data_IF_691185648876
#
_entry.id   IF_691185648876
#
_cell.length_a   1.000
_cell.length_b   1.000
_cell.length_c   1.000
_cell.angle_alpha   90.00
_cell.angle_beta   90.00
_cell.angle_gamma   90.00
#
_symmetry.space_group_name_H-M   'P 1'
#
loop_
_entity.id
_entity.type
_entity.pdbx_description
1 polymer ?
#
# COMPACT_ATOMS: atom_id res chain seq x y z
N UNK A 1 22.46 -15.92 16.65
CA UNK A 1 23.42 -14.83 16.89
C UNK A 1 22.83 -14.93 18.80
N UNK A 2 23.74 -14.67 19.91
CA UNK A 2 24.03 -14.94 21.40
C UNK A 2 23.17 -13.55 21.62
N UNK A 3 22.47 -12.80 20.72
CA UNK A 3 22.09 -11.53 21.33
C UNK A 3 20.70 -10.95 20.58
N UNK A 4 20.61 -11.57 19.46
CA UNK A 4 19.12 -11.47 18.63
C UNK A 4 19.28 -10.23 17.96
N UNK A 5 20.75 -9.90 17.45
CA UNK A 5 21.17 -8.27 16.41
C UNK A 5 20.30 -8.70 15.12
N UNK A 6 20.08 -10.08 14.71
CA UNK A 6 19.82 -10.31 13.32
C UNK A 6 18.19 -9.89 13.44
N UNK A 7 18.01 -10.38 14.62
CA UNK A 7 16.20 -10.69 15.17
C UNK A 7 16.22 -9.20 14.94
N UNK A 8 16.54 -8.09 15.83
CA UNK A 8 16.50 -6.55 15.95
C UNK A 8 16.19 -6.10 14.46
N UNK A 9 17.47 -5.96 13.97
CA UNK A 9 17.42 -5.58 12.62
C UNK A 9 16.20 -5.93 11.70
N UNK A 10 15.89 -7.17 11.95
CA UNK A 10 14.45 -7.60 11.19
C UNK A 10 13.39 -7.04 11.56
N UNK A 11 13.34 -6.96 12.66
CA UNK A 11 12.10 -6.64 12.76
C UNK A 11 12.26 -4.73 12.83
N UNK A 12 13.01 -4.38 12.90
CA UNK A 12 13.16 -3.02 12.61
C UNK A 12 13.18 -2.24 11.62
N UNK A 13 13.46 -3.11 10.35
CA UNK A 13 13.58 -3.20 9.23
C UNK A 13 12.22 -3.35 8.01
N UNK A 14 11.36 -4.32 8.65
CA UNK A 14 9.65 -4.81 8.42
C UNK A 14 8.98 -4.10 9.18
N UNK A 15 9.29 -3.47 10.23
CA UNK A 15 8.50 -2.31 11.23
C UNK A 15 7.18 -3.24 11.73
N UNK A 16 7.77 -4.30 11.80
CA UNK A 16 6.68 -5.25 12.99
C UNK A 16 6.52 -4.23 13.78
N UNK A 17 5.02 -4.41 14.07
CA UNK A 17 4.35 -3.59 15.47
C UNK A 17 3.63 -4.84 16.45
N UNK A 18 3.98 -6.08 15.68
CA UNK A 18 3.22 -7.22 17.12
C UNK A 18 4.37 -8.53 16.43
N UNK A 19 4.53 -9.44 17.23
CA UNK A 19 5.41 -10.58 16.92
C UNK A 19 4.52 -11.71 17.87
N UNK A 20 4.43 -12.86 17.29
CA UNK A 20 3.60 -13.65 17.53
C UNK A 20 4.82 -14.81 18.20
N UNK A 21 4.93 -15.21 19.49
CA UNK A 21 5.77 -16.34 19.73
C UNK A 21 4.68 -17.37 20.44
N UNK A 22 5.65 -18.75 20.55
CA UNK A 22 4.99 -20.11 20.96
C UNK A 22 4.69 -19.43 22.41
N UNK A 23 4.13 -19.84 23.17
CA UNK A 23 3.73 -19.66 24.72
C UNK A 23 4.78 -21.08 25.36
N UNK A 24 5.58 -20.53 26.02
CA UNK A 24 6.45 -21.72 26.45
C UNK A 24 6.14 -22.23 27.77
N UNK A 25 6.42 -23.30 27.58
CA UNK A 25 6.00 -24.57 29.07
C UNK A 25 7.28 -24.99 29.74
N UNK A 26 7.85 -23.90 30.21
CA UNK A 26 8.93 -23.90 31.09
C UNK A 26 10.06 -22.88 30.83
N UNK A 27 11.02 -22.62 31.69
CA UNK A 27 12.22 -21.95 32.06
C UNK A 27 12.97 -22.06 31.03
N UNK A 28 12.91 -21.90 29.25
CA UNK A 28 14.00 -21.25 28.62
C UNK A 28 15.24 -20.59 29.00
N UNK A 29 16.63 -21.00 29.11
CA UNK A 29 17.12 -19.61 29.09
C UNK A 29 17.44 -18.88 28.20
N UNK A 30 16.94 -18.95 27.26
CA UNK A 30 16.79 -18.02 25.77
C UNK A 30 15.61 -17.38 25.62
N UNK A 31 14.50 -17.70 26.10
CA UNK A 31 13.33 -16.50 26.10
C UNK A 31 13.50 -15.02 26.23
N UNK A 32 14.10 -15.17 28.19
CA UNK A 32 14.13 -13.49 28.12
C UNK A 32 14.86 -13.02 27.23
N UNK A 33 16.45 -13.27 27.19
CA UNK A 33 17.17 -12.35 25.67
C UNK A 33 16.20 -12.11 24.51
N UNK A 34 15.37 -12.95 24.05
CA UNK A 34 14.29 -12.95 22.91
C UNK A 34 13.46 -11.69 23.51
N UNK A 35 12.66 -11.89 24.56
CA UNK A 35 11.83 -11.16 24.52
C UNK A 35 12.43 -10.00 24.84
N UNK A 36 13.70 -9.49 25.37
CA UNK A 36 13.78 -8.61 25.76
C UNK A 36 14.62 -7.50 24.30
N UNK A 37 14.55 -8.35 23.39
CA UNK A 37 14.92 -7.81 21.86
C UNK A 37 13.90 -7.43 21.55
N UNK A 38 12.74 -8.11 21.57
CA UNK A 38 11.61 -7.82 20.85
C UNK A 38 10.85 -6.68 21.36
N UNK A 39 11.04 -6.47 23.10
CA UNK A 39 10.75 -5.13 23.30
C UNK A 39 11.36 -3.68 23.34
N UNK A 40 12.83 -4.11 22.80
CA UNK A 40 13.49 -3.09 22.60
C UNK A 40 12.81 -2.33 21.39
N UNK A 41 12.64 -3.32 20.33
CA UNK A 41 12.10 -3.19 19.40
C UNK A 41 10.93 -1.85 19.62
N UNK A 42 10.17 -1.67 20.61
CA UNK A 42 8.40 -1.88 20.82
C UNK A 42 7.51 -2.16 20.10
N UNK A 43 7.59 -3.91 19.76
CA UNK A 43 7.53 -4.22 19.25
C UNK A 43 6.77 -5.64 20.08
N UNK A 44 4.97 -5.53 20.20
CA UNK A 44 3.57 -5.80 21.03
C UNK A 44 3.82 -7.55 20.72
N UNK A 45 4.23 -8.37 21.93
CA UNK A 45 4.18 -9.87 22.06
C UNK A 45 2.84 -10.51 22.30
N UNK A 46 2.63 -11.37 21.37
CA UNK A 46 1.28 -11.98 21.85
C UNK A 46 1.61 -13.75 21.75
N UNK A 47 1.33 -14.16 22.66
CA UNK A 47 1.49 -15.91 22.95
C UNK A 47 0.84 -16.23 22.17
N UNK A 48 0.64 -17.26 20.99
CA UNK A 48 0.31 -18.35 20.58
C UNK A 48 0.66 -20.06 20.82
N UNK A 49 -0.36 -20.85 20.66
CA UNK A 49 -0.33 -22.24 21.32
C UNK A 49 1.16 -22.42 20.41
N UNK A 50 1.83 -23.38 20.76
CA UNK A 50 2.97 -24.62 20.12
C UNK A 50 2.36 -25.42 18.69
N UNK A 51 1.04 -25.74 18.75
CA UNK A 51 0.81 -26.37 17.57
C UNK A 51 -0.02 -25.43 16.60
N UNK A 52 0.28 -24.39 16.85
CA UNK A 52 -0.25 -23.36 15.86
C UNK A 52 1.37 -22.58 14.61
N UNK A 53 2.54 -23.28 15.49
CA UNK A 53 3.45 -23.63 14.74
C UNK A 53 4.29 -24.42 13.80
N UNK A 54 2.92 -25.37 13.55
CA UNK A 54 3.15 -26.50 12.89
C UNK A 54 2.83 -26.34 11.45
N UNK A 55 3.32 -26.16 10.51
CA UNK A 55 3.17 -25.68 9.13
C UNK A 55 2.63 -26.89 8.51
N UNK A 56 1.54 -27.83 9.09
CA UNK A 56 0.79 -29.30 8.38
C UNK A 56 -0.34 -28.86 7.25
N UNK A 57 -0.93 -27.52 7.23
CA UNK A 57 -1.68 -27.09 5.80
C UNK A 57 -1.55 -26.08 5.39
N UNK A 58 0.10 -25.82 5.71
CA UNK A 58 0.57 -24.09 5.15
C UNK A 58 0.45 -24.54 3.43
N UNK A 59 1.04 -25.49 2.97
CA UNK A 59 0.97 -25.80 1.38
C UNK A 59 -0.51 -25.75 0.78
N UNK A 60 -1.58 -25.87 1.66
CA UNK A 60 -3.08 -26.47 0.90
C UNK A 60 -3.47 -24.65 1.31
N UNK A 61 -3.33 -24.34 2.29
CA UNK A 61 -3.22 -22.54 2.88
C UNK A 61 -3.54 -21.49 1.81
N UNK A 62 -1.98 -21.40 1.65
CA UNK A 62 -0.81 -20.79 0.36
C UNK A 62 -1.35 -21.39 -0.92
N UNK A 63 -2.12 -22.43 -1.10
CA UNK A 63 -2.45 -22.59 -2.31
C UNK A 63 -3.96 -22.17 -2.53
N UNK A 64 -4.65 -21.48 -1.37
CA UNK A 64 -5.95 -20.66 -1.95
C UNK A 64 -5.00 -19.09 -1.90
N UNK A 65 -4.26 -18.68 -1.22
CA UNK A 65 -3.91 -17.12 -0.95
C UNK A 65 -2.89 -17.12 -1.98
N UNK A 66 -2.16 -17.42 -2.29
CA UNK A 66 -0.83 -16.65 -3.85
C UNK A 66 -1.42 -17.21 -5.08
N UNK A 67 -1.46 -15.74 -5.58
CA UNK A 67 -1.41 -15.43 -7.08
C UNK A 67 -0.99 -16.67 -7.81
N UNK A 68 -1.59 -17.78 -8.76
CA UNK A 68 -1.20 -17.83 -10.06
C UNK A 68 -0.71 -19.80 -8.91
N UNK A 69 0.51 -20.19 -9.88
CA UNK A 69 1.24 -21.43 -9.27
C UNK A 69 1.61 -21.73 -7.73
N UNK A 70 1.24 -23.00 -7.10
CA UNK A 70 1.61 -22.90 -5.97
C UNK A 70 3.04 -23.78 -5.87
N UNK A 71 3.36 -24.22 -6.72
CA UNK A 71 4.69 -25.34 -6.52
C UNK A 71 5.89 -24.70 -6.29
N UNK A 72 6.08 -23.26 -7.16
CA UNK A 72 7.20 -22.53 -6.74
C UNK A 72 7.51 -21.94 -5.22
N UNK A 73 5.88 -21.63 -4.72
CA UNK A 73 6.08 -21.45 -3.27
C UNK A 73 5.68 -22.37 -2.60
N UNK A 74 5.62 -23.62 -2.81
CA UNK A 74 5.66 -25.03 -2.00
C UNK A 74 7.56 -25.18 -1.89
N UNK A 75 7.91 -25.48 -2.85
CA UNK A 75 9.59 -25.50 -2.83
C UNK A 75 10.29 -24.75 -2.29
N UNK A 76 9.61 -23.13 -2.06
CA UNK A 76 10.70 -22.06 -1.49
C UNK A 76 10.27 -22.34 0.61
N UNK A 77 9.07 -22.57 0.60
CA UNK A 77 8.44 -22.94 2.09
C UNK A 77 9.18 -24.03 2.70
N UNK A 78 9.71 -25.21 1.82
CA UNK A 78 10.33 -26.25 1.93
C UNK A 78 11.31 -26.37 2.47
N UNK A 79 12.26 -25.54 1.96
CA UNK A 79 13.38 -25.14 2.28
C UNK A 79 13.50 -24.25 3.72
N UNK A 80 12.95 -23.82 4.23
CA UNK A 80 12.67 -23.03 5.59
C UNK A 80 11.72 -24.06 6.84
N UNK A 81 12.13 -24.81 7.46
CA UNK A 81 11.24 -25.77 8.22
C UNK A 81 10.15 -25.04 9.39
N UNK A 82 11.93 -23.76 9.81
CA UNK A 82 10.97 -22.59 11.02
C UNK A 82 10.41 -21.79 10.60
N UNK A 83 10.73 -21.19 9.31
CA UNK A 83 10.21 -20.10 9.02
C UNK A 83 8.59 -20.70 8.22
N UNK A 84 8.21 -21.92 7.87
CA UNK A 84 7.49 -22.12 7.94
C UNK A 84 6.40 -22.04 8.58
N UNK A 85 6.58 -22.91 9.90
CA UNK A 85 5.80 -22.84 11.43
C UNK A 85 5.50 -21.59 11.54
N UNK A 86 6.45 -20.73 11.74
CA UNK A 86 5.98 -19.39 12.10
C UNK A 86 5.10 -18.10 11.06
N UNK A 87 5.36 -18.88 9.64
CA UNK A 87 3.81 -18.03 8.65
C UNK A 87 2.90 -18.80 8.86
N UNK A 88 2.40 -19.84 9.25
CA UNK A 88 1.48 -20.49 9.00
C UNK A 88 0.63 -19.98 10.58
N UNK A 89 1.23 -19.60 11.54
CA UNK A 89 0.54 -19.14 12.44
C UNK A 89 0.34 -17.85 12.14
N UNK A 90 1.17 -16.62 11.70
CA UNK A 90 0.92 -15.25 10.91
C UNK A 90 -1.00 -15.56 10.26
N UNK A 91 -0.86 -16.82 9.51
CA UNK A 91 -1.87 -16.65 7.97
C UNK A 91 -3.14 -16.71 9.47
N UNK A 92 -3.17 -18.15 10.44
CA UNK A 92 -4.32 -18.44 11.36
C UNK A 92 -4.51 -17.39 11.93
N UNK A 93 -3.52 -16.58 12.40
CA UNK A 93 -3.94 -15.43 13.66
C UNK A 93 -4.50 -14.17 12.81
N UNK A 94 -3.89 -13.73 11.65
CA UNK A 94 -4.76 -13.00 11.03
C UNK A 94 -5.85 -13.71 10.20
N UNK A 95 -6.01 -14.82 10.24
CA UNK A 95 -7.47 -15.27 9.69
C UNK A 95 -7.78 -15.20 8.51
N UNK A 96 -6.92 -14.86 7.50
CA UNK A 96 -6.77 -14.88 6.19
C UNK A 96 -7.58 -15.65 5.44
N UNK A 97 -7.81 -17.00 5.95
CA UNK A 97 -8.29 -17.97 5.16
C UNK A 97 -10.34 -17.64 5.59
N UNK A 98 -10.53 -16.45 6.35
CA UNK A 98 -11.62 -16.66 6.65
C UNK A 98 -12.46 -15.86 5.99
N UNK A 99 -11.79 -15.03 4.89
CA UNK A 99 -12.27 -13.76 4.28
C UNK A 99 -11.67 -14.45 3.00
N UNK A 100 -12.89 -14.78 1.30
CA UNK A 100 -12.41 -15.73 0.57
C UNK A 100 -11.84 -14.01 -0.59
N UNK A 101 -12.20 -13.02 -0.27
CA UNK A 101 -11.48 -11.83 -0.74
C UNK A 101 -10.08 -11.79 -1.02
N UNK A 102 -9.44 -12.70 0.10
CA UNK A 102 -8.27 -13.19 0.52
C UNK A 102 -7.28 -14.09 -0.71
N UNK A 103 -8.16 -14.63 -1.42
CA UNK A 103 -7.72 -15.85 -1.94
C UNK A 103 -7.47 -15.36 -3.59
N UNK A 104 -5.91 -16.06 -4.00
CA UNK A 104 -5.32 -15.75 -5.26
C UNK A 104 -4.71 -13.76 -5.13
N UNK A 105 -4.68 -13.56 -4.11
CA UNK A 105 -4.11 -11.75 -3.85
C UNK A 105 -3.00 -11.71 -2.89
N UNK A 106 -2.22 -12.94 -2.56
CA UNK A 106 -0.90 -12.72 -1.85
C UNK A 106 0.40 -13.35 -2.75
N UNK A 107 1.06 -12.89 -2.43
CA UNK A 107 2.90 -13.44 -2.61
C UNK A 107 3.44 -13.39 -2.18
N UNK A 108 4.21 -15.11 -2.06
CA UNK A 108 5.49 -15.25 -1.14
C UNK A 108 6.66 -14.55 -1.23
N UNK A 109 7.80 -14.12 -0.33
CA UNK A 109 9.00 -13.48 -1.22
C UNK A 109 9.83 -14.16 0.38
N UNK A 110 10.74 -14.82 0.18
CA UNK A 110 11.85 -14.98 1.25
C UNK A 110 12.89 -13.60 1.19
N UNK A 111 12.73 -13.02 2.94
CA UNK A 111 13.14 -11.38 2.85
C UNK A 111 14.76 -12.04 3.37
N UNK A 112 15.77 -11.24 2.45
CA UNK A 112 17.37 -11.38 2.88
C UNK A 112 17.21 -10.27 3.55
N UNK A 113 18.29 -10.39 4.99
CA UNK A 113 19.19 -9.78 6.03
C UNK A 113 20.09 -8.62 5.14
N UNK A 114 20.72 -9.33 4.30
CA UNK A 114 21.72 -8.87 3.25
C UNK A 114 21.69 -8.04 2.68
N UNK A 115 19.76 -7.77 1.84
CA UNK A 115 19.68 -7.04 1.01
C UNK A 115 19.52 -5.41 1.42
N UNK A 116 19.70 -4.91 2.81
CA UNK A 116 19.72 -3.86 3.28
C UNK A 116 20.76 -3.88 4.66
N UNK A 117 20.87 -2.58 4.69
CA UNK A 117 21.91 -2.23 6.24
C UNK A 117 20.86 -2.72 7.06
N UNK A 118 21.64 -3.53 8.11
CA UNK A 118 21.38 -3.64 8.92
C UNK A 118 21.16 -2.75 10.41
N UNK A 119 20.51 -2.38 10.74
CA UNK A 119 20.13 -0.90 11.88
C UNK A 119 19.17 -1.65 12.90
N UNK A 120 19.81 -2.12 14.17
CA UNK A 120 19.42 -2.19 15.38
C UNK A 120 18.80 -1.16 15.87
N UNK A 121 17.98 -1.59 17.04
CA UNK A 121 16.97 -0.36 17.46
C UNK A 121 17.76 0.67 18.36
N UNK A 122 19.16 0.76 18.76
CA UNK A 122 19.92 1.61 19.13
C UNK A 122 20.12 2.59 18.68
N UNK A 123 20.65 2.53 17.15
CA UNK A 123 20.66 2.99 16.03
C UNK A 123 20.01 3.93 15.49
N UNK A 124 18.92 3.40 15.56
CA UNK A 124 17.58 3.83 14.32
C UNK A 124 17.08 5.28 15.57
N UNK A 125 17.38 4.86 17.05
CA UNK A 125 17.22 5.67 17.99
C UNK A 125 18.37 6.83 18.26
N UNK A 126 18.94 6.75 18.04
CA UNK A 126 20.10 7.29 18.12
C UNK A 126 20.12 8.91 17.14
N UNK A 127 20.14 8.11 15.70
CA UNK A 127 19.80 8.74 14.57
C UNK A 127 18.81 9.66 14.18
N UNK A 128 17.73 9.06 15.41
CA UNK A 128 16.57 9.83 15.00
C UNK A 128 15.74 9.54 13.46
N UNK A 129 15.85 8.13 13.29
CA UNK A 129 15.53 8.20 11.83
C UNK A 129 14.05 8.16 11.75
N UNK A 130 12.89 7.84 13.28
CA UNK A 130 11.47 7.31 13.05
C UNK A 130 11.25 8.36 13.96
N UNK A 131 9.86 9.26 13.82
CA UNK A 131 9.09 10.09 14.97
C UNK A 131 9.20 9.05 16.01
N UNK A 132 8.81 10.28 16.81
CA UNK A 132 8.75 9.45 18.62
C UNK A 132 7.70 10.68 19.00
N UNK A 133 7.10 9.75 19.89
CA UNK A 133 5.61 10.78 20.72
C UNK A 133 6.45 11.55 21.69
N UNK A 134 7.67 11.51 22.06
CA UNK A 134 8.23 12.42 23.09
C UNK A 134 9.15 13.65 22.49
N UNK A 135 8.80 13.65 20.67
CA UNK A 135 9.68 14.64 20.06
C UNK A 135 8.99 16.30 20.30
N UNK A 136 9.16 16.96 20.49
CA UNK A 136 8.89 18.20 20.30
C UNK A 136 8.19 19.24 18.83
N UNK A 137 8.40 18.25 17.78
CA UNK A 137 8.49 19.08 16.50
C UNK A 137 8.74 17.48 15.65
N UNK A 138 7.60 17.73 14.74
CA UNK A 138 7.69 16.39 13.67
C UNK A 138 9.51 16.53 12.73
N UNK A 139 9.60 17.70 12.87
CA UNK A 139 11.09 17.89 11.96
C UNK A 139 12.70 17.33 13.07
N UNK A 140 11.71 16.63 14.21
CA UNK A 140 13.20 16.39 15.20
C UNK A 140 13.68 14.94 14.52
N UNK A 141 12.83 14.25 13.76
CA UNK A 141 13.12 13.06 13.07
C UNK A 141 13.43 13.16 11.61
N UNK A 142 14.60 12.27 11.10
CA UNK A 142 14.92 12.32 9.86
C UNK A 142 13.52 12.32 8.75
N UNK A 143 12.52 11.15 9.14
CA UNK A 143 11.50 11.27 8.55
C UNK A 143 10.48 12.71 8.64
N UNK A 144 10.60 13.10 9.55
CA UNK A 144 9.64 14.40 9.55
C UNK A 144 10.81 15.36 8.44
N UNK A 145 11.61 15.32 8.77
CA UNK A 145 12.51 16.31 8.11
C UNK A 145 12.44 15.97 6.71
N UNK A 146 12.71 15.12 6.01
CA UNK A 146 12.47 14.43 4.94
C UNK A 146 10.79 14.17 3.85
N UNK A 147 9.98 14.11 5.50
CA UNK A 147 8.57 13.70 4.40
C UNK A 147 8.04 15.04 4.53
N UNK A 148 7.99 15.54 2.51
CA UNK A 148 7.56 16.63 2.17
C UNK A 148 6.79 15.57 0.51
N UNK A 149 6.74 13.91 1.02
CA UNK A 149 5.40 13.50 -0.01
C UNK A 149 3.88 14.28 -0.49
N UNK A 150 3.76 14.01 -1.47
CA UNK A 150 2.49 14.94 -1.79
C UNK A 150 0.90 13.85 -1.65
N UNK A 151 1.27 12.93 -2.12
CA UNK A 151 0.00 11.67 -2.33
C UNK A 151 -0.63 11.33 -1.09
N UNK A 152 -1.97 11.29 -1.25
CA UNK A 152 -3.15 10.78 0.18
C UNK A 152 -2.01 8.96 0.69
N UNK A 153 -1.21 9.37 1.53
CA UNK A 153 -0.17 8.14 2.13
C UNK A 153 0.25 7.20 1.92
N UNK A 154 0.34 6.69 0.31
CA UNK A 154 1.44 6.21 -0.24
C UNK A 154 2.56 6.42 -0.61
N UNK A 155 2.64 7.72 -0.76
CA UNK A 155 4.24 8.11 -0.78
C UNK A 155 5.12 8.14 1.01
N UNK A 156 3.97 8.72 1.38
CA UNK A 156 4.70 8.65 3.23
C UNK A 156 4.91 6.66 3.36
N UNK A 157 4.20 6.26 3.31
CA UNK A 157 4.42 4.65 3.56
C UNK A 157 5.72 4.34 3.20
N UNK A 158 6.22 4.71 2.18
CA UNK A 158 7.15 4.18 1.03
C UNK A 158 8.65 4.96 1.95
N UNK A 159 8.40 6.21 1.63
CA UNK A 159 9.52 6.66 2.18
C UNK A 159 9.95 5.96 4.07
N UNK A 160 8.89 5.89 4.58
CA UNK A 160 8.84 5.65 6.10
C UNK A 160 9.51 4.06 5.74
N UNK A 161 9.47 3.47 4.94
CA UNK A 161 9.99 2.18 4.36
C UNK A 161 11.53 2.10 3.75
N UNK A 162 11.47 3.09 3.34
CA UNK A 162 13.08 3.44 2.50
C UNK A 162 14.17 3.92 3.68
N UNK A 163 13.74 4.65 4.75
CA UNK A 163 14.70 4.82 5.97
C UNK A 163 14.92 3.87 7.11
N UNK A 164 14.18 2.41 6.93
CA UNK A 164 14.33 1.55 7.55
C UNK A 164 15.13 0.81 6.95
N UNK A 165 15.01 0.87 5.86
CA UNK A 165 15.65 -0.46 4.69
C UNK A 165 16.65 0.74 3.45
N UNK A 166 17.65 0.91 4.09
CA UNK A 166 18.72 1.35 3.49
C UNK A 166 19.41 0.81 2.73
N UNK A 167 19.21 0.60 0.89
CA UNK A 167 19.82 -0.32 -0.03
C UNK A 167 21.49 -0.61 0.16
N UNK A 168 21.80 -1.38 0.04
CA UNK A 168 23.27 -1.71 -0.45
C UNK A 168 23.86 -1.91 -1.55
N UNK A 169 23.21 -2.23 -2.63
CA UNK A 169 23.33 -2.00 -4.17
C UNK A 169 23.41 -0.66 -4.79
N UNK A 170 25.03 -0.85 -4.96
CA UNK A 170 25.60 0.23 -5.42
C UNK A 170 24.20 0.86 -6.90
N UNK A 171 24.11 0.18 -7.39
CA UNK A 171 23.50 0.05 -8.97
C UNK A 171 22.24 0.82 -8.79
N UNK A 172 21.43 0.05 -7.88
CA UNK A 172 20.07 0.77 -6.71
C UNK A 172 19.85 2.19 -6.44
N UNK A 173 21.02 2.54 -5.65
CA UNK A 173 22.03 3.81 -4.86
C UNK A 173 21.96 4.79 -6.36
N UNK A 174 22.52 4.39 -6.96
CA UNK A 174 22.72 5.40 -7.91
C UNK A 174 21.71 5.79 -8.85
N UNK A 175 20.89 5.08 -9.22
CA UNK A 175 19.49 5.45 -9.85
C UNK A 175 18.58 6.18 -9.29
N UNK A 176 19.01 5.48 -7.90
CA UNK A 176 17.71 6.64 -6.94
C UNK A 176 18.25 8.33 -7.28
N UNK A 177 19.29 7.88 -7.05
CA UNK A 177 20.69 9.57 -6.85
C UNK A 177 20.30 10.59 -8.17
N UNK A 178 20.49 9.70 -9.30
CA UNK A 178 20.02 9.79 -10.67
C UNK A 178 18.79 10.60 -11.34
N UNK A 179 17.73 9.82 -10.42
CA UNK A 179 15.99 10.45 -10.74
C UNK A 179 16.22 11.48 -8.88
N UNK A 180 16.84 11.81 -8.96
CA UNK A 180 16.72 12.91 -7.39
C UNK A 180 17.59 13.88 -7.87
N UNK A 181 18.48 13.65 -8.90
CA UNK A 181 19.35 14.86 -9.67
C UNK A 181 18.24 15.10 -10.46
N UNK A 182 17.88 14.14 -11.47
CA UNK A 182 17.12 15.37 -12.04
C UNK A 182 15.57 16.15 -12.53
N UNK A 183 15.30 15.77 -10.98
CA UNK A 183 14.24 16.36 -10.40
C UNK A 183 14.60 17.96 -9.37
N UNK A 184 16.33 17.59 -9.26
CA UNK A 184 16.45 18.89 -8.69
C UNK A 184 16.85 20.34 -9.82
N UNK A 185 17.40 19.60 -11.07
CA UNK A 185 17.98 20.48 -11.77
C UNK A 185 16.87 21.39 -12.56
N UNK A 186 15.61 20.15 -12.57
CA UNK A 186 14.44 20.62 -13.08
C UNK A 186 13.66 21.07 -12.30
N UNK A 187 13.29 22.28 -11.68
CA UNK A 187 12.88 22.95 -10.71
C UNK A 187 10.91 22.88 -11.13
N UNK A 188 11.09 23.59 -12.62
CA UNK A 188 9.99 23.78 -13.01
C UNK A 188 8.71 21.79 -12.74
N UNK A 189 9.34 20.91 -13.62
CA UNK A 189 8.87 19.70 -13.80
C UNK A 189 8.75 19.03 -12.35
N UNK A 190 9.87 19.47 -11.39
CA UNK A 190 9.10 18.91 -9.86
C UNK A 190 7.86 19.70 -9.46
N UNK A 191 7.84 20.67 -9.68
CA UNK A 191 6.66 21.65 -9.10
C UNK A 191 5.00 21.38 -9.79
N UNK A 192 5.43 20.93 -11.07
CA UNK A 192 4.30 20.82 -11.97
C UNK A 192 3.68 19.09 -11.19
N UNK A 193 4.74 18.43 -11.50
CA UNK A 193 4.86 17.11 -11.01
C UNK A 193 3.99 16.56 -9.30
N UNK A 194 4.55 17.55 -8.34
CA UNK A 194 3.93 17.72 -7.25
C UNK A 194 2.58 18.04 -7.29
N UNK A 195 1.96 19.13 -7.91
CA UNK A 195 0.25 19.62 -8.30
C UNK A 195 -0.15 18.99 -8.98
N UNK A 196 0.33 17.59 -9.70
CA UNK A 196 -0.37 16.75 -10.11
C UNK A 196 -0.94 15.06 -8.93
N UNK A 197 0.81 14.98 -8.17
CA UNK A 197 0.49 13.64 -7.26
C UNK A 197 -0.23 14.15 -6.35
N UNK A 198 -0.26 14.99 -5.58
CA UNK A 198 -1.10 16.19 -4.36
C UNK A 198 -2.82 15.02 -4.93
N UNK A 199 -3.52 14.89 -6.15
CA UNK A 199 -4.30 15.06 -6.48
C UNK A 199 -4.72 13.23 -6.41
N UNK A 200 -4.06 12.38 -6.46
CA UNK A 200 -3.93 11.06 -6.20
C UNK A 200 -3.91 10.23 -4.97
N UNK A 201 -5.40 9.79 -4.81
CA UNK A 201 -5.79 9.61 -3.41
C UNK A 201 -4.40 8.35 -3.81
N UNK A 202 -5.04 7.37 -2.00
CA UNK A 202 -4.38 6.51 -1.83
C UNK A 202 -4.74 4.86 -2.67
N UNK A 203 -4.30 4.91 -3.35
CA UNK A 203 -4.36 3.90 -4.60
C UNK A 203 -4.73 2.32 -4.06
N UNK A 204 -3.27 2.48 -2.96
CA UNK A 204 -3.44 0.58 -2.59
C UNK A 204 -4.47 0.61 -1.66
N UNK A 205 -4.79 1.39 -1.01
CA UNK A 205 -6.03 1.31 0.08
C UNK A 205 -7.30 1.13 -0.42
N UNK A 206 -7.42 2.15 -1.54
CA UNK A 206 -9.13 1.80 -2.44
C UNK A 206 -8.72 0.73 -3.07
N UNK A 207 -7.95 0.20 -3.91
CA UNK A 207 -8.18 -1.18 -4.69
C UNK A 207 -8.08 -2.34 -3.22
N UNK A 208 -7.57 -2.39 -2.35
CA UNK A 208 -7.73 -3.39 -0.96
C UNK A 208 -9.23 -3.36 -1.25
N UNK A 209 -10.03 -1.92 -0.98
CA UNK A 209 -11.74 -2.21 -0.57
C UNK A 209 -12.29 -2.58 -2.27
N UNK A 210 -11.76 -2.27 -3.20
CA UNK A 210 -12.73 -2.93 -3.98
C UNK A 210 -12.31 -4.46 -4.55
N UNK A 211 -11.50 -4.93 -4.05
CA UNK A 211 -11.24 -6.68 -4.02
C UNK A 211 -11.81 -7.27 -3.00
N UNK A 212 -12.40 -6.46 -2.06
CA UNK A 212 -13.01 -6.91 -0.77
C UNK A 212 -14.47 -6.77 -1.22
N UNK A 213 -14.65 -6.31 -2.02
CA UNK A 213 -16.29 -5.41 -2.45
C UNK A 213 -17.45 -5.19 -1.60
N UNK A 214 -16.04 -3.90 -0.80
CA UNK A 214 -16.47 -3.38 0.16
C UNK A 214 -16.07 -1.63 0.01
N UNK A 215 -16.34 -1.57 -1.49
CA UNK A 215 -15.93 -0.43 -2.14
C UNK A 215 -17.82 0.34 -2.15
N UNK A 216 -17.63 1.59 -1.95
CA UNK A 216 -19.09 2.58 -2.45
C UNK A 216 -18.04 3.11 -3.57
N UNK A 217 -19.83 3.94 -3.98
CA UNK A 217 -19.28 4.54 -5.38
C UNK A 217 -18.34 6.00 -5.18
N UNK A 218 -18.13 6.96 -3.94
CA UNK A 218 -17.41 7.65 -3.46
C UNK A 218 -15.49 6.69 -3.96
N UNK A 219 -15.30 5.50 -3.57
CA UNK A 219 -14.30 4.89 -3.90
C UNK A 219 -13.50 4.90 -5.55
N UNK A 220 -14.65 4.26 -5.51
CA UNK A 220 -14.53 4.21 -7.31
C UNK A 220 -14.44 5.86 -8.26
N UNK A 221 -14.79 6.86 -7.71
CA UNK A 221 -15.43 7.98 -8.26
C UNK A 221 -13.73 8.27 -7.26
N UNK A 222 -13.07 8.22 -6.63
CA UNK A 222 -11.90 8.80 -6.27
C UNK A 222 -10.66 8.15 -6.76
N UNK A 223 -10.97 6.70 -7.09
CA UNK A 223 -9.85 6.11 -8.14
C UNK A 223 -9.95 6.73 -9.78
N UNK A 224 -10.78 6.72 -9.77
CA UNK A 224 -11.51 7.65 -11.62
C UNK A 224 -10.60 9.06 -11.27
N UNK A 225 -10.95 10.35 -10.24
CA UNK A 225 -9.93 11.19 -10.17
C UNK A 225 -8.72 10.75 -10.00
N UNK A 226 -7.78 10.21 -9.39
CA UNK A 226 -6.41 9.49 -9.17
C UNK A 226 -6.50 9.34 -11.33
N UNK A 227 -7.11 8.71 -11.42
CA UNK A 227 -6.84 7.80 -12.75
C UNK A 227 -6.91 8.73 -13.75
N UNK A 228 -7.73 9.85 -13.96
CA UNK A 228 -7.80 10.77 -15.08
C UNK A 228 -6.57 11.84 -14.88
N UNK A 229 -5.76 11.59 -13.83
CA UNK A 229 -4.83 12.17 -13.65
C UNK A 229 -3.25 11.80 -13.99
N UNK A 230 -3.36 10.53 -14.53
CA UNK A 230 -2.18 9.75 -14.94
C UNK A 230 -1.54 10.37 -16.05
N UNK A 231 -2.51 10.76 -17.70
CA UNK A 231 -1.82 11.70 -19.02
C UNK A 231 -0.95 12.80 -18.33
N UNK A 232 -1.68 13.20 -17.64
CA UNK A 232 -0.82 14.77 -17.12
C UNK A 232 0.58 14.67 -16.43
N UNK A 233 0.08 13.56 -15.13
CA UNK A 233 1.72 13.02 -14.90
C UNK A 233 2.66 12.62 -15.87
N UNK A 234 2.32 11.64 -16.88
CA UNK A 234 2.76 10.87 -18.05
C UNK A 234 3.84 12.15 -18.46
N UNK A 235 3.01 13.44 -19.20
CA UNK A 235 3.20 14.25 -20.02
C UNK A 235 3.81 15.46 -19.44
N UNK A 236 3.98 15.33 -18.23
CA UNK A 236 5.05 16.05 -17.34
C UNK A 236 6.63 15.76 -17.44
N UNK A 237 6.40 14.09 -17.25
CA UNK A 237 7.94 13.80 -17.00
C UNK A 237 8.13 13.28 -18.85
N UNK A 238 7.72 13.29 -19.45
CA UNK A 238 8.04 13.29 -20.71
C UNK A 238 8.42 14.07 -21.30
N UNK A 239 8.50 15.61 -20.52
CA UNK A 239 9.25 17.22 -21.17
C UNK A 239 10.50 17.24 -20.54
N UNK A 240 11.10 16.22 -19.82
CA UNK A 240 12.09 16.34 -19.46
C UNK A 240 12.96 15.95 -20.74
N UNK A 241 14.00 16.80 -21.20
CA UNK A 241 15.06 16.40 -21.84
C UNK A 241 16.33 16.14 -21.49
N UNK A 242 16.43 16.31 -20.14
CA UNK A 242 17.85 16.22 -19.57
C UNK A 242 18.66 14.77 -19.92
N UNK A 243 19.70 14.69 -19.11
CA UNK A 243 20.62 13.69 -19.14
C UNK A 243 19.94 12.24 -18.56
N UNK A 244 18.91 11.81 -18.05
CA UNK A 244 18.49 10.97 -16.92
C UNK A 244 16.97 10.61 -17.82
N UNK A 245 17.15 11.39 -18.52
CA UNK A 245 15.61 10.78 -19.57
C UNK A 245 15.31 9.42 -20.01
N UNK A 246 16.42 8.43 -20.30
CA UNK A 246 16.13 7.50 -20.52
C UNK A 246 16.21 6.61 -19.29
N UNK A 247 16.08 7.20 -18.12
CA UNK A 247 15.66 6.24 -16.77
C UNK A 247 14.72 6.96 -16.18
N UNK A 248 14.03 8.08 -16.62
CA UNK A 248 12.64 8.77 -16.08
C UNK A 248 11.91 7.38 -17.29
N UNK A 249 11.91 7.43 -18.19
CA UNK A 249 11.54 6.74 -19.36
C UNK A 249 11.14 4.89 -19.03
N UNK A 250 12.15 4.33 -18.53
CA UNK A 250 12.15 3.51 -18.12
C UNK A 250 11.88 2.69 -16.79
N UNK A 251 11.96 3.79 -15.73
CA UNK A 251 11.42 3.36 -14.23
C UNK A 251 9.92 4.13 -14.14
N UNK A 252 9.26 4.95 -15.04
CA UNK A 252 7.90 5.48 -14.98
C UNK A 252 7.20 5.21 -15.99
N UNK A 253 7.95 6.40 -17.35
CA UNK A 253 6.96 6.42 -18.43
C UNK A 253 6.37 4.87 -19.06
N UNK A 254 6.97 4.07 -19.03
CA UNK A 254 7.00 3.23 -20.22
C UNK A 254 5.61 2.21 -19.32
N UNK A 255 6.07 2.22 -17.96
CA UNK A 255 4.80 1.42 -16.94
C UNK A 255 3.93 2.43 -17.10
N UNK A 256 3.39 3.56 -16.60
CA UNK A 256 2.38 4.74 -16.81
C UNK A 256 1.86 4.26 -18.31
N UNK A 257 2.46 4.22 -19.09
CA UNK A 257 2.00 4.09 -20.99
C UNK A 257 1.12 2.87 -21.13
N UNK A 258 1.58 1.87 -20.36
CA UNK A 258 1.35 0.29 -20.38
C UNK A 258 0.07 -0.06 -19.98
N UNK A 259 -0.61 0.85 -18.50
CA UNK A 259 -1.41 1.25 -17.40
C UNK A 259 -2.41 1.80 -18.23
N UNK A 260 -1.96 2.93 -19.11
CA UNK A 260 -3.25 4.12 -19.52
C UNK A 260 -3.42 3.33 -20.67
N UNK A 261 -3.51 2.49 -21.29
CA UNK A 261 -4.54 2.32 -22.52
C UNK A 261 -5.81 1.90 -22.35
N UNK A 262 -6.48 1.74 -23.39
CA UNK A 262 -8.14 1.50 -23.93
C UNK A 262 -8.35 0.15 -22.86
N UNK A 263 -7.61 -0.96 -23.01
CA UNK A 263 -7.86 -1.85 -22.57
C UNK A 263 -7.30 -1.88 -20.85
N UNK A 264 -6.91 -1.31 -20.29
CA UNK A 264 -6.83 -0.83 -18.55
C UNK A 264 -7.56 0.43 -18.50
N UNK A 265 -6.67 1.08 -17.58
CA UNK A 265 -7.18 2.52 -17.09
C UNK A 265 -8.04 3.04 -17.71
N UNK A 266 -8.21 3.44 -19.19
CA UNK A 266 -9.00 4.44 -19.90
C UNK A 266 -10.57 3.73 -19.66
N UNK A 267 -10.37 2.67 -19.83
CA UNK A 267 -11.86 1.57 -20.47
C UNK A 267 -12.32 1.93 -18.76
N UNK A 268 -11.78 1.60 -17.62
CA UNK A 268 -12.39 2.42 -16.45
C UNK A 268 -12.96 3.45 -16.43
N UNK A 269 -12.09 4.85 -16.86
CA UNK A 269 -12.47 5.93 -16.85
C UNK A 269 -13.82 6.25 -17.68
N UNK A 270 -13.85 5.98 -18.71
CA UNK A 270 -14.87 5.43 -19.77
C UNK A 270 -16.33 5.05 -19.02
N UNK A 271 -16.11 3.51 -18.05
CA UNK A 271 -17.47 2.96 -17.67
C UNK A 271 -17.82 4.05 -16.55
N UNK A 272 -16.61 4.57 -15.62
CA UNK A 272 -17.14 5.69 -14.78
C UNK A 272 -18.01 6.90 -15.60
N UNK A 273 -17.31 7.43 -16.43
CA UNK A 273 -18.14 8.84 -17.02
C UNK A 273 -19.52 8.50 -17.60
N UNK A 274 -19.15 7.21 -18.04
CA UNK A 274 -20.95 6.68 -18.63
C UNK A 274 -21.85 6.20 -17.48
N UNK A 275 -21.35 5.79 -16.37
CA UNK A 275 -22.10 5.14 -15.52
C UNK A 275 -22.37 6.03 -14.11
N UNK A 276 -21.69 7.21 -14.25
CA UNK A 276 -21.85 8.29 -12.57
C UNK A 276 -22.66 9.51 -12.97
N UNK A 277 -22.92 10.21 -12.23
CA UNK A 277 -23.58 11.18 -12.55
C UNK A 277 -22.56 12.34 -11.82
N UNK A 278 -21.29 12.99 -12.71
CA UNK A 278 -20.10 13.94 -12.27
C UNK A 278 -20.68 14.93 -12.14
N UNK A 279 -21.87 15.30 -12.54
CA UNK A 279 -22.38 16.85 -11.90
C UNK A 279 -22.74 17.15 -10.68
N UNK A 280 -23.24 16.05 -9.95
CA UNK A 280 -23.80 15.88 -8.74
C UNK A 280 -22.60 15.68 -7.59
N UNK A 281 -21.29 15.28 -8.07
CA UNK A 281 -19.80 15.26 -7.26
C UNK A 281 -20.06 16.68 -7.02
N UNK A 282 -20.64 17.84 -7.47
CA UNK A 282 -19.84 19.64 -6.73
C UNK A 282 -20.94 19.35 -5.78
N UNK A 283 -22.06 18.83 -5.76
CA UNK A 283 -22.82 18.87 -4.53
C UNK A 283 -22.47 17.91 -3.72
N UNK A 284 -21.22 16.93 -3.71
CA UNK A 284 -21.10 16.15 -2.91
C UNK A 284 -21.47 14.63 -2.73
N UNK A 285 -22.77 14.56 -3.55
CA UNK A 285 -23.59 13.53 -3.58
C UNK A 285 -22.59 12.16 -4.64
N UNK A 286 -22.76 11.10 -4.33
CA UNK A 286 -22.44 10.51 -5.79
C UNK A 286 -23.67 9.48 -5.89
N UNK A 287 -23.96 9.83 -7.27
CA UNK A 287 -24.83 8.80 -7.81
C UNK A 287 -24.96 8.31 -9.48
N UNK A 288 -25.27 7.35 -9.62
CA UNK A 288 -25.25 6.64 -11.13
C UNK A 288 -26.05 7.59 -11.97
N UNK A 289 -25.55 7.39 -13.23
CA UNK A 289 -26.25 8.30 -13.89
C UNK A 289 -27.74 7.96 -14.59
N UNK A 290 -28.77 8.39 -14.65
CA UNK A 290 -29.82 8.35 -14.58
C UNK A 290 -30.26 7.39 -15.71
N UNK A 291 -29.34 8.16 -16.68
CA UNK A 291 -29.89 7.58 -18.33
C UNK A 291 -28.74 6.20 -18.90
N UNK A 292 -28.15 5.76 -17.57
CA UNK A 292 -27.60 4.48 -17.77
C UNK A 292 -27.87 3.39 -17.75
N UNK A 293 -29.21 2.71 -16.66
CA UNK A 293 -30.45 2.57 -17.23
C UNK A 293 -31.65 2.40 -17.40
N UNK A 294 -32.53 2.16 -18.21
CA UNK A 294 -33.76 2.45 -18.51
C UNK A 294 -34.55 2.35 -17.62
N UNK A 295 -34.88 1.91 -16.48
CA UNK A 295 -35.57 1.86 -15.66
C UNK A 295 -34.85 3.18 -14.55
N UNK A 296 -33.95 3.26 -14.31
CA UNK A 296 -33.70 4.62 -13.41
C UNK A 296 -34.22 5.58 -14.23
N UNK A 297 -33.95 5.58 -15.56
CA UNK A 297 -34.11 6.69 -16.22
C UNK A 297 -35.90 6.96 -15.77
N UNK A 298 -36.60 6.21 -16.09
CA UNK A 298 -38.21 6.14 -15.77
C UNK A 298 -38.55 6.23 -14.36
N UNK A 299 -38.00 5.76 -13.25
CA UNK A 299 -38.03 6.53 -11.70
C UNK A 299 -37.51 8.14 -11.81
N UNK A 300 -36.78 8.57 -12.45
CA UNK A 300 -36.24 9.79 -12.67
C UNK A 300 -37.47 10.54 -12.67
N UNK A 301 -37.84 10.66 -14.53
CA UNK A 301 -38.94 11.23 -14.91
C UNK A 301 -40.46 11.16 -14.19
N UNK A 302 -40.59 10.13 -13.22
CA UNK A 302 -41.75 9.48 -12.28
C UNK A 302 -41.57 10.94 -11.30
N UNK A 303 -40.32 10.95 -10.99
CA UNK A 303 -40.42 11.86 -9.45
C UNK A 303 -40.32 13.22 -9.95
N UNK A 304 -39.66 13.38 -10.82
CA UNK A 304 -39.74 14.90 -11.33
C UNK A 304 -41.63 15.31 -11.49
N UNK A 305 -42.11 14.41 -12.12
CA UNK A 305 -43.54 14.54 -12.53
C UNK A 305 -44.23 14.75 -11.58
N UNK A 306 -43.60 13.68 -9.81
CA UNK A 306 -44.25 14.21 -8.90
C UNK A 306 -44.41 15.19 -8.17
N UNK A 307 -42.77 15.73 -8.10
CA UNK A 307 -41.99 16.65 -7.20
C UNK A 307 -43.07 18.16 -8.02
N UNK A 308 -43.09 18.11 -9.35
CA UNK A 308 -44.11 18.96 -9.93
C UNK A 308 -45.40 19.30 -9.43
N UNK A 309 -46.12 18.03 -9.53
CA UNK A 309 -47.72 18.05 -8.97
C UNK A 309 -47.55 18.62 -7.60
N UNK A 310 -46.54 18.35 -6.54
CA UNK A 310 -46.69 18.43 -5.10
C UNK A 310 -46.26 20.31 -5.21
N UNK A 311 -45.57 20.37 -5.82
CA UNK A 311 -45.09 22.09 -5.95
C UNK A 311 -46.53 22.89 -6.82
N UNK A 312 -46.77 22.24 -7.72
CA UNK A 312 -48.07 22.66 -8.23
C UNK A 312 -49.62 22.84 -6.96
N UNK A 313 -49.68 21.60 -6.42
CA UNK A 313 -50.72 21.88 -5.38
C UNK A 313 -50.31 22.83 -4.43
N UNK A 314 -48.91 23.14 -3.75
CA UNK A 314 -48.55 23.88 -2.50
C UNK A 314 -48.89 24.92 -3.02
N UNK A 315 -48.72 26.20 -4.53
CA UNK A 315 -48.99 26.59 -4.82
C UNK A 315 -50.38 27.49 -4.78
N UNK A 316 -51.31 26.08 -4.62
CA UNK A 316 -52.86 26.34 -4.81
C UNK A 316 -53.59 26.57 -3.42
N UNK A 317 -52.72 26.19 -2.62
CA UNK A 317 -53.12 26.25 -0.94
C UNK A 317 -52.70 27.63 -0.73
#
# INVERSE_FOLDING_TARGET
DSHFTNLESALVALGCRECLVPTETGKSSESRPLYDAISRCGVMVTERKKTEFKGRDLVQDLGRLVKGSVEPVRDLVSSFECAAGALGCILSYAELLADDSNYGNYTVKQYNLDSYMRLDSAAMRALNVMESKSDANKNFSLFGLMNRTCTAGMGKRLLHMWLKQPLLDVDEINCRLDLVQAFVEDAALRQDLRQHLKRISDIERLTHNLERKRASLLHVVKLYQSGIRIPYIKSVLERYDGQFAPLIRERYIDSLEKWSDDNHLNKFIALVETAVDLDQLENGEYMIFSAYDPNLSALKDEQETLEQQIHNLHKQT
#
